data_IF_844675817314
#
_entry.id   IF_844675817314
#
_cell.length_a   1.000
_cell.length_b   1.000
_cell.length_c   1.000
_cell.angle_alpha   90.00
_cell.angle_beta   90.00
_cell.angle_gamma   90.00
#
_symmetry.space_group_name_H-M   'P 1'
#
loop_
_entity.id
_entity.type
_entity.pdbx_description
1 polymer ?
#
# COMPACT_ATOMS: atom_id res chain seq x y z
N UNK A 1 -17.75 -30.23 -10.90
CA UNK A 1 -16.89 -29.77 -9.91
C UNK A 1 -17.16 -29.96 -8.57
N UNK A 2 -16.38 -30.30 -6.93
CA UNK A 2 -17.34 -30.80 -5.71
C UNK A 2 -17.30 -29.51 -5.22
N UNK A 3 -18.75 -29.44 -4.53
CA UNK A 3 -19.51 -27.85 -3.55
C UNK A 3 -18.12 -27.58 -2.90
N UNK A 4 -17.12 -28.27 -1.91
CA UNK A 4 -15.64 -28.39 -1.02
C UNK A 4 -14.62 -27.48 -1.80
N UNK A 5 -14.85 -28.55 -3.49
CA UNK A 5 -13.48 -27.49 -3.41
C UNK A 5 -13.90 -26.45 -4.28
N UNK A 6 -14.70 -25.75 -4.68
CA UNK A 6 -15.07 -24.59 -5.05
C UNK A 6 -15.00 -23.40 -4.03
N UNK A 7 -15.46 -24.11 -2.92
CA UNK A 7 -15.86 -23.19 -1.45
C UNK A 7 -13.90 -23.07 -1.17
N UNK A 8 -13.48 -24.04 -1.08
CA UNK A 8 -12.17 -23.99 -0.45
C UNK A 8 -10.90 -23.04 -1.59
N UNK A 9 -11.49 -22.85 -2.93
CA UNK A 9 -10.79 -22.13 -3.84
C UNK A 9 -11.03 -20.90 -3.65
N UNK A 10 -12.33 -20.38 -3.55
CA UNK A 10 -13.02 -19.19 -3.10
C UNK A 10 -12.14 -18.42 -1.62
N UNK A 11 -11.80 -19.41 -0.80
CA UNK A 11 -11.76 -19.02 0.46
C UNK A 11 -10.03 -18.43 0.05
N UNK A 12 -8.93 -19.25 -0.52
CA UNK A 12 -8.06 -19.19 -0.88
C UNK A 12 -7.66 -18.12 -1.57
N UNK A 13 -8.63 -17.81 -2.49
CA UNK A 13 -8.85 -16.10 -3.34
C UNK A 13 -9.01 -14.97 -2.51
N UNK A 14 -10.05 -15.20 -1.32
CA UNK A 14 -10.25 -14.49 -0.53
C UNK A 14 -8.93 -14.04 0.47
N UNK A 15 -8.68 -14.99 1.06
CA UNK A 15 -7.38 -14.52 1.89
C UNK A 15 -6.13 -14.25 1.04
N UNK A 16 -5.46 -14.07 0.14
CA UNK A 16 -4.67 -13.87 -1.14
C UNK A 16 -4.96 -12.44 -1.08
N UNK A 17 -6.01 -12.22 -1.47
CA UNK A 17 -6.74 -10.71 -1.93
C UNK A 17 -6.88 -9.70 -0.31
N UNK A 18 -7.00 -10.15 0.71
CA UNK A 18 -6.89 -9.70 2.00
C UNK A 18 -5.47 -9.25 2.40
N UNK A 19 -4.30 -10.07 2.16
CA UNK A 19 -3.17 -9.83 2.50
C UNK A 19 -2.53 -9.09 1.83
N UNK A 20 -3.02 -8.78 0.43
CA UNK A 20 -2.53 -8.10 -0.75
C UNK A 20 -3.23 -6.77 -0.24
N UNK A 21 -4.33 -6.68 -0.27
CA UNK A 21 -5.17 -5.07 0.53
C UNK A 21 -4.39 -4.90 1.71
N UNK A 22 -4.25 -5.61 2.66
CA UNK A 22 -3.36 -5.38 3.86
C UNK A 22 -2.16 -4.57 3.49
N UNK A 23 -1.35 -4.98 2.93
CA UNK A 23 -0.26 -4.92 2.37
C UNK A 23 -0.02 -3.42 1.55
N UNK A 24 -0.73 -3.45 0.47
CA UNK A 24 -1.38 -2.01 0.05
C UNK A 24 -1.48 -1.03 1.00
N UNK A 25 -2.01 -1.13 1.56
CA UNK A 25 -2.99 -0.22 2.75
C UNK A 25 -1.82 0.54 3.96
N UNK A 26 -1.07 -0.46 4.31
CA UNK A 26 -0.37 -0.55 5.51
C UNK A 26 0.82 0.25 4.37
N UNK A 27 1.25 0.40 3.61
CA UNK A 27 2.14 1.38 2.64
C UNK A 27 1.65 2.29 2.15
N UNK A 28 0.69 2.77 2.26
CA UNK A 28 0.13 3.97 2.19
C UNK A 28 -0.01 4.85 3.29
N UNK A 29 -0.84 3.65 4.31
CA UNK A 29 -0.83 4.89 5.72
C UNK A 29 0.71 4.88 6.37
N UNK A 30 1.84 4.15 6.01
CA UNK A 30 3.25 4.59 6.52
C UNK A 30 3.37 6.37 5.90
N UNK A 31 3.30 5.82 4.72
CA UNK A 31 3.65 7.61 4.24
C UNK A 31 2.38 8.90 4.65
N UNK A 32 1.42 8.23 4.88
CA UNK A 32 0.45 9.49 5.38
C UNK A 32 0.97 9.46 7.10
N UNK A 33 1.29 8.85 7.98
CA UNK A 33 2.05 8.79 8.95
C UNK A 33 3.48 9.85 8.94
N UNK A 34 3.95 10.14 7.96
CA UNK A 34 5.33 10.41 7.44
C UNK A 34 4.85 12.18 7.48
N UNK A 35 4.02 12.06 6.85
CA UNK A 35 3.15 13.87 5.80
C UNK A 35 2.93 13.86 7.67
N UNK A 36 2.06 13.50 8.02
CA UNK A 36 1.41 13.85 9.39
C UNK A 36 2.26 14.23 10.68
N UNK A 37 3.27 13.72 10.99
CA UNK A 37 5.09 13.87 11.05
C UNK A 37 5.43 15.21 11.25
N UNK A 38 5.26 15.13 9.90
CA UNK A 38 6.12 16.29 8.94
C UNK A 38 5.59 17.64 9.75
N UNK A 39 3.97 17.60 9.67
CA UNK A 39 3.04 18.73 9.89
C UNK A 39 3.12 19.02 11.46
N UNK A 40 2.94 18.02 12.05
CA UNK A 40 3.29 18.22 13.68
C UNK A 40 4.43 18.95 13.68
N UNK A 41 5.53 17.99 13.44
CA UNK A 41 7.02 18.79 13.72
C UNK A 41 6.89 20.48 13.44
N UNK A 42 6.37 20.63 11.93
CA UNK A 42 6.36 21.90 11.74
C UNK A 42 5.71 22.63 12.36
N UNK A 43 4.55 22.61 13.23
CA UNK A 43 4.03 23.37 14.24
C UNK A 43 4.38 23.21 15.71
N UNK A 44 5.47 22.39 15.74
CA UNK A 44 5.83 22.29 17.11
C UNK A 44 6.71 22.98 18.51
N UNK A 45 7.13 24.15 16.89
CA UNK A 45 7.98 25.21 17.51
C UNK A 45 9.31 24.97 17.84
N UNK A 46 9.51 23.65 17.65
CA UNK A 46 11.13 23.21 17.70
C UNK A 46 11.67 23.78 18.05
N UNK A 47 12.07 25.20 17.23
CA UNK A 47 13.80 25.45 16.64
C UNK A 47 13.60 26.95 18.19
N UNK A 48 12.87 26.76 19.04
CA UNK A 48 12.90 27.27 20.42
C UNK A 48 13.45 25.64 21.32
N UNK A 49 13.74 25.01 20.81
CA UNK A 49 14.11 24.24 21.72
C UNK A 49 15.51 24.24 21.90
N UNK A 50 16.42 23.48 22.97
CA UNK A 50 17.46 22.97 23.42
C UNK A 50 17.93 22.78 22.66
N UNK A 51 19.47 22.83 22.41
CA UNK A 51 20.41 22.67 21.66
C UNK A 51 20.11 21.00 21.21
N UNK A 52 20.26 20.22 22.03
CA UNK A 52 20.30 18.55 22.02
C UNK A 52 18.80 18.39 21.34
N UNK A 53 17.61 19.21 21.66
CA UNK A 53 16.49 18.23 20.82
C UNK A 53 16.66 19.01 19.84
N UNK A 54 16.65 20.03 18.99
CA UNK A 54 16.98 20.72 18.13
C UNK A 54 17.68 19.74 16.96
N UNK A 55 18.99 19.09 17.26
CA UNK A 55 19.43 18.09 16.96
C UNK A 55 18.90 16.98 16.23
N UNK A 56 18.67 15.92 17.25
CA UNK A 56 17.52 15.04 17.50
C UNK A 56 16.33 15.15 16.83
N UNK A 57 15.73 15.94 16.59
CA UNK A 57 14.58 16.57 15.54
C UNK A 57 14.76 17.08 14.44
N UNK A 58 15.86 17.60 14.13
CA UNK A 58 16.57 17.69 12.95
C UNK A 58 16.91 16.15 11.96
N UNK A 59 17.41 15.20 12.53
CA UNK A 59 17.51 13.72 12.47
C UNK A 59 16.50 13.21 11.87
N UNK A 60 15.56 13.65 12.95
CA UNK A 60 14.03 13.06 12.80
C UNK A 60 13.27 13.59 11.03
N UNK A 61 13.61 15.02 11.25
CA UNK A 61 13.19 15.60 9.85
C UNK A 61 13.37 15.03 8.40
N UNK A 62 14.71 15.44 8.78
CA UNK A 62 15.27 14.49 7.84
C UNK A 62 14.93 12.90 7.17
N UNK A 63 14.46 11.85 8.22
CA UNK A 63 14.29 10.92 7.71
C UNK A 63 12.61 10.54 7.79
N UNK A 64 12.21 11.34 8.11
CA UNK A 64 10.72 11.71 7.44
C UNK A 64 10.25 12.13 6.53
N UNK A 65 10.85 13.37 5.85
CA UNK A 65 10.96 14.07 4.37
C UNK A 65 11.06 13.08 3.48
N UNK A 66 11.90 11.41 2.99
CA UNK A 66 11.73 10.83 2.39
C UNK A 66 10.50 10.01 2.08
N UNK A 67 9.86 9.66 1.40
CA UNK A 67 8.79 9.15 0.95
C UNK A 67 8.72 7.49 1.11
N UNK A 68 8.78 6.96 2.35
CA UNK A 68 8.82 6.14 3.05
C UNK A 68 8.00 4.71 2.76
N UNK A 69 7.12 4.81 1.23
CA UNK A 69 6.15 3.86 0.69
C UNK A 69 7.36 2.59 0.70
N UNK A 70 6.80 1.35 0.67
CA UNK A 70 7.10 0.19 0.39
C UNK A 70 7.31 0.33 -1.25
N UNK A 71 8.73 0.16 -2.24
CA UNK A 71 9.14 -0.32 -3.05
C UNK A 71 9.76 -1.47 -3.33
N UNK A 72 9.26 -2.24 -4.70
CA UNK A 72 9.52 -3.48 -5.02
C UNK A 72 10.27 -3.27 -6.25
N UNK A 73 11.08 -4.13 -6.60
CA UNK A 73 11.95 -4.07 -7.85
C UNK A 73 12.37 -3.13 -8.29
N UNK A 74 13.26 -2.69 -7.23
CA UNK A 74 14.00 -0.83 -7.24
C UNK A 74 13.64 0.13 -7.69
N UNK A 75 11.70 0.20 -6.91
CA UNK A 75 11.14 1.25 -7.50
C UNK A 75 10.36 1.21 -8.48
N UNK A 76 10.58 -0.19 -9.47
CA UNK A 76 9.28 -0.33 -10.26
C UNK A 76 7.78 -0.51 -9.70
N UNK A 77 7.70 -1.01 -8.49
CA UNK A 77 6.40 -1.10 -8.08
C UNK A 77 6.15 -0.38 -7.01
N UNK A 78 5.17 0.60 -6.86
CA UNK A 78 4.86 1.08 -5.42
C UNK A 78 3.37 0.43 -5.06
N UNK A 79 3.07 0.23 -4.14
CA UNK A 79 2.06 -0.57 -3.43
C UNK A 79 1.50 0.00 -2.85
N UNK A 80 0.21 0.98 -3.30
CA UNK A 80 -1.04 1.66 -2.38
C UNK A 80 -2.08 1.34 -2.98
N UNK A 81 -3.38 2.00 -2.82
CA UNK A 81 -4.58 1.34 -2.91
C UNK A 81 -5.27 1.35 -4.81
N UNK A 82 -4.48 2.93 -5.45
CA UNK A 82 -4.73 3.14 -6.99
C UNK A 82 -4.11 2.06 -7.06
N UNK A 83 -2.96 1.62 -7.17
CA UNK A 83 -2.20 -0.30 -7.94
C UNK A 83 -3.09 -2.15 -7.70
N UNK A 84 -3.70 -1.58 -6.03
CA UNK A 84 -4.30 -2.72 -5.92
C UNK A 84 -5.62 -2.24 -6.78
N UNK A 85 -6.46 -1.53 -6.52
CA UNK A 85 -7.72 -1.56 -7.66
C UNK A 85 -6.96 -1.20 -8.98
N UNK A 86 -6.12 -1.20 -9.49
CA UNK A 86 -5.91 -1.36 -11.30
C UNK A 86 -5.60 -2.86 -11.41
N UNK A 87 -4.81 -3.27 -9.96
CA UNK A 87 -4.69 -5.14 -10.35
C UNK A 87 -6.31 -5.86 -10.36
N UNK A 88 -6.79 -5.29 -9.68
CA UNK A 88 -8.55 -5.87 -9.34
C UNK A 88 -9.00 -5.46 -10.73
N UNK A 89 -8.80 -4.44 -11.25
CA UNK A 89 -10.08 -4.12 -12.96
C UNK A 89 -9.53 -4.98 -13.49
N UNK A 90 -8.19 -5.11 -13.61
CA UNK A 90 -7.16 -5.97 -14.90
C UNK A 90 -7.69 -7.47 -14.58
N UNK A 91 -7.41 -7.77 -13.42
CA UNK A 91 -8.28 -9.69 -12.79
C UNK A 91 -9.82 -9.36 -13.29
N UNK A 92 -10.76 -8.28 -13.25
CA UNK A 92 -11.33 -8.32 -13.64
C UNK A 92 -11.97 -8.35 -15.19
N UNK A 93 -11.31 -7.59 -15.86
CA UNK A 93 -11.20 -7.78 -17.52
C UNK A 93 -10.93 -9.24 -17.85
N UNK A 94 -9.79 -9.93 -17.21
CA UNK A 94 -9.38 -10.93 -17.94
C UNK A 94 -9.96 -11.63 -17.65
N UNK A 95 -10.74 -11.98 -16.44
CA UNK A 95 -12.08 -13.29 -16.33
C UNK A 95 -13.17 -12.47 -17.40
N UNK A 96 -13.47 -11.60 -17.93
CA UNK A 96 -14.41 -11.29 -18.95
C UNK A 96 -14.02 -11.80 -20.18
N UNK A 97 -12.49 -10.96 -20.90
CA UNK A 97 -12.09 -11.59 -21.36
C UNK A 97 -12.54 -13.27 -21.96
N UNK A 98 -12.02 -13.69 -20.95
CA UNK A 98 -11.55 -15.48 -21.24
C UNK A 98 -13.55 -16.13 -21.27
N UNK A 99 -14.34 -15.09 -20.71
CA UNK A 99 -15.83 -15.64 -20.68
C UNK A 99 -15.81 -15.25 -22.26
N UNK A 100 -15.55 -14.51 -22.53
CA UNK A 100 -15.97 -14.06 -24.02
C UNK A 100 -15.60 -14.70 -25.06
N UNK A 101 -14.43 -15.47 -25.10
CA UNK A 101 -13.66 -16.69 -25.73
C UNK A 101 -14.57 -17.96 -26.00
N UNK A 102 -14.67 -18.58 -24.37
CA UNK A 102 -15.50 -19.75 -24.09
C UNK A 102 -16.73 -19.86 -24.71
N UNK A 103 -17.55 -18.04 -25.24
CA UNK A 103 -18.95 -17.88 -25.71
C UNK A 103 -18.88 -18.18 -27.28
N UNK A 104 -17.47 -18.15 -28.29
CA UNK A 104 -17.59 -17.68 -28.86
C UNK A 104 -17.33 -19.12 -30.22
N UNK A 105 -17.01 -20.39 -29.32
CA UNK A 105 -16.95 -21.54 -29.52
C UNK A 105 -18.46 -22.36 -28.80
#
# INVERSE_FOLDING_TARGET
MSLVRNVKLIMQCCAVMAQFYFLFDTSEMTDDCHAVMRHALLQSGWVKSSSPARRDICILLRRIQVSNHFTFHNGAIRPGRVLFLKVMKTAYSFVNFMRFENKAD
#
